data_IF_240487345849
#
_entry.id   IF_240487345849
#
_cell.length_a   1.000
_cell.length_b   1.000
_cell.length_c   1.000
_cell.angle_alpha   90.00
_cell.angle_beta   90.00
_cell.angle_gamma   90.00
#
_symmetry.space_group_name_H-M   'P 1'
#
loop_
_entity.id
_entity.type
_entity.pdbx_description
1 polymer ?
#
# COMPACT_ATOMS: atom_id res chain seq x y z
N UNK A 1 -1.54 14.89 -13.07
CA UNK A 1 -2.01 13.25 -12.31
C UNK A 1 -3.11 12.88 -12.16
N UNK A 2 -3.58 11.47 -12.53
CA UNK A 2 -4.13 10.56 -12.30
C UNK A 2 -4.55 10.20 -11.03
N UNK A 3 -3.34 9.86 -10.17
CA UNK A 3 -3.75 9.71 -8.63
C UNK A 3 -4.52 11.11 -7.87
N UNK A 4 -4.27 12.23 -8.28
CA UNK A 4 -5.22 13.50 -7.50
C UNK A 4 -6.77 13.52 -8.26
N UNK A 5 -7.13 12.47 -9.36
CA UNK A 5 -7.96 12.37 -9.36
C UNK A 5 -9.05 11.30 -8.16
N UNK A 6 -8.30 10.18 -7.60
CA UNK A 6 -8.65 9.50 -6.62
C UNK A 6 -8.71 10.06 -5.50
N UNK A 7 -7.57 11.36 -5.16
CA UNK A 7 -8.14 12.27 -4.17
C UNK A 7 -8.72 12.94 -4.07
N UNK A 8 -9.20 14.13 -4.62
CA UNK A 8 -10.60 14.73 -4.97
C UNK A 8 -11.97 13.75 -5.04
N UNK A 9 -11.96 12.47 -5.67
CA UNK A 9 -12.86 12.13 -5.36
C UNK A 9 -13.17 11.29 -4.65
N UNK A 10 -12.45 11.01 -3.07
CA UNK A 10 -12.93 10.39 -1.61
C UNK A 10 -12.60 11.47 -1.05
N UNK A 11 -12.01 13.03 -1.21
CA UNK A 11 -11.95 13.99 -0.51
C UNK A 11 -13.39 14.55 0.79
N UNK A 12 -14.68 14.19 -0.37
CA UNK A 12 -15.37 14.86 0.66
C UNK A 12 -16.02 14.07 2.08
N UNK A 13 -15.31 12.65 1.89
CA UNK A 13 -15.39 11.13 2.67
C UNK A 13 -13.95 11.85 4.17
N UNK A 14 -13.29 11.88 3.25
CA UNK A 14 -11.54 11.87 3.75
C UNK A 14 -11.18 13.03 4.54
N UNK A 15 -11.33 14.21 3.71
CA UNK A 15 -10.51 15.81 3.62
C UNK A 15 -9.21 15.16 3.38
N UNK A 16 -8.76 15.67 4.66
CA UNK A 16 -6.93 16.02 4.41
C UNK A 16 -6.52 14.41 4.21
N UNK A 17 -7.27 13.92 5.09
CA UNK A 17 -6.48 12.47 4.81
C UNK A 17 -6.74 11.57 3.95
N UNK A 18 -7.47 12.06 2.42
CA UNK A 18 -7.76 11.60 1.28
C UNK A 18 -6.46 10.89 0.70
N UNK A 19 -5.05 11.60 0.74
CA UNK A 19 -3.97 11.16 0.66
C UNK A 19 -3.25 10.15 0.68
N UNK A 20 -3.53 9.78 1.99
CA UNK A 20 -3.26 8.76 3.11
C UNK A 20 -4.06 7.58 2.67
N UNK A 21 -5.54 7.63 2.34
CA UNK A 21 -6.19 6.68 1.95
C UNK A 21 -5.88 6.17 0.83
N UNK A 22 -5.41 7.04 -0.38
CA UNK A 22 -5.28 6.94 -1.52
C UNK A 22 -4.41 5.96 -1.74
N UNK A 23 -3.26 6.12 -1.04
CA UNK A 23 -1.93 5.36 -1.20
C UNK A 23 -2.43 3.93 -0.96
N UNK A 24 -3.12 3.66 0.42
CA UNK A 24 -3.34 2.52 0.68
C UNK A 24 -4.29 1.38 -0.01
N UNK A 25 -5.31 2.77 -0.74
CA UNK A 25 -5.87 1.97 -1.85
C UNK A 25 -5.24 1.18 -2.93
N UNK A 26 -4.13 2.20 -3.45
CA UNK A 26 -3.44 1.58 -4.58
C UNK A 26 -2.41 0.56 -4.03
N UNK A 27 -2.16 0.58 -2.48
CA UNK A 27 -1.47 -0.84 -1.98
C UNK A 27 -2.60 -2.15 -2.53
N UNK A 28 -3.66 -1.68 -2.35
CA UNK A 28 -4.64 -2.85 -2.27
C UNK A 28 -4.81 -3.00 -3.70
N UNK A 29 -4.72 -2.26 -4.57
CA UNK A 29 -5.50 -2.95 -6.20
C UNK A 29 -3.97 -3.31 -6.54
N UNK A 30 -2.70 -3.14 -5.93
CA UNK A 30 -1.36 -4.01 -6.24
C UNK A 30 -1.42 -5.17 -5.93
N UNK A 31 -1.47 -5.09 -4.76
CA UNK A 31 -1.91 -6.95 -3.90
C UNK A 31 -2.96 -7.87 -4.45
N UNK A 32 -4.45 -7.15 -4.57
CA UNK A 32 -5.34 -7.96 -4.78
C UNK A 32 -5.23 -8.29 -6.92
N UNK A 33 -4.63 -7.63 -7.56
CA UNK A 33 -4.42 -8.04 -8.57
C UNK A 33 -2.91 -8.36 -8.72
N UNK A 34 -2.01 -8.80 -7.54
CA UNK A 34 -0.88 -9.17 -7.96
C UNK A 34 0.01 -9.86 -9.04
N UNK A 35 -0.87 -11.12 -9.52
CA UNK A 35 -0.89 -11.53 -10.67
C UNK A 35 -0.94 -10.99 -12.34
N UNK A 36 -0.82 -10.16 -12.17
CA UNK A 36 -0.92 -8.85 -13.61
C UNK A 36 0.56 -7.95 -13.40
N UNK A 37 1.25 -8.27 -12.33
CA UNK A 37 2.15 -7.40 -12.54
C UNK A 37 3.54 -7.84 -11.63
N UNK A 38 3.83 -9.41 -11.36
CA UNK A 38 4.69 -9.63 -10.88
C UNK A 38 4.52 -11.55 -11.15
N UNK A 39 5.64 -12.51 -11.42
CA UNK A 39 5.60 -13.78 -11.52
C UNK A 39 5.47 -14.57 -10.52
N UNK A 40 5.74 -13.46 -9.32
CA UNK A 40 6.27 -14.89 -7.93
C UNK A 40 4.46 -14.55 -7.22
N UNK A 41 4.53 -15.50 -6.36
CA UNK A 41 3.29 -15.57 -6.10
C UNK A 41 3.17 -14.21 -4.41
N UNK A 42 2.36 -13.33 -4.10
CA UNK A 42 2.45 -12.60 -3.17
C UNK A 42 3.06 -12.81 -1.82
N UNK A 43 2.60 -14.35 -1.35
CA UNK A 43 2.78 -15.00 0.05
C UNK A 43 4.72 -14.64 0.16
N UNK A 44 4.97 -15.48 -1.31
CA UNK A 44 6.70 -15.45 -1.47
C UNK A 44 7.04 -14.36 -1.64
N UNK A 45 6.74 -13.40 -2.04
CA UNK A 45 7.53 -12.21 -2.34
C UNK A 45 7.10 -11.56 -1.28
N UNK A 46 6.32 -11.52 -0.54
CA UNK A 46 6.06 -10.80 1.37
C UNK A 46 6.69 -11.62 2.43
N UNK A 47 7.34 -13.00 1.58
CA UNK A 47 8.07 -13.89 3.37
C UNK A 47 9.76 -13.13 3.02
N UNK A 48 9.98 -12.88 1.43
CA UNK A 48 10.72 -12.79 1.11
C UNK A 48 11.35 -11.05 1.65
N UNK A 49 10.22 -10.49 1.62
CA UNK A 49 10.70 -9.04 1.96
C UNK A 49 10.69 -9.24 3.97
N UNK A 50 9.95 -9.72 4.43
CA UNK A 50 10.10 -9.71 5.86
C UNK A 50 11.66 -10.61 5.74
N UNK A 51 12.18 -11.43 5.46
CA UNK A 51 13.19 -12.17 5.61
C UNK A 51 14.41 -11.22 5.36
N UNK A 52 14.40 -10.54 5.02
CA UNK A 52 15.40 -9.64 4.62
C UNK A 52 15.15 -8.26 5.20
N UNK A 53 14.37 -7.95 5.82
CA UNK A 53 13.84 -6.87 6.94
C UNK A 53 14.43 -7.20 8.18
N UNK A 54 14.09 -8.77 8.62
CA UNK A 54 14.65 -9.61 9.92
C UNK A 54 16.25 -9.95 10.07
N UNK A 55 16.75 -9.82 8.75
CA UNK A 55 18.30 -10.40 8.61
C UNK A 55 19.08 -8.65 8.84
N UNK A 56 18.36 -7.89 8.32
CA UNK A 56 19.13 -6.10 8.63
C UNK A 56 18.41 -5.92 9.69
N UNK A 57 17.55 -6.29 10.86
CA UNK A 57 17.21 -5.98 12.26
C UNK A 57 17.78 -4.43 12.51
N UNK A 58 19.23 -4.63 12.67
CA UNK A 58 19.70 -3.88 13.46
C UNK A 58 20.51 -2.22 12.64
N UNK A 59 19.79 -2.87 11.43
CA UNK A 59 20.61 -1.22 10.29
C UNK A 59 19.11 -1.00 10.28
N UNK A 60 17.97 -1.41 10.57
CA UNK A 60 16.27 -0.81 10.60
C UNK A 60 16.63 0.62 11.69
N UNK A 61 15.58 1.51 10.84
CA UNK A 61 15.70 3.04 12.10
C UNK A 61 14.77 2.04 13.24
N UNK A 62 14.61 3.15 14.11
CA UNK A 62 13.82 2.50 15.37
C UNK A 62 12.26 2.60 15.49
N UNK A 63 11.54 3.04 14.58
CA UNK A 63 10.40 3.50 13.94
C UNK A 63 10.02 1.68 13.60
N UNK A 64 10.81 1.40 12.10
CA UNK A 64 10.45 0.49 11.80
C UNK A 64 11.11 -0.79 12.43
N UNK A 65 11.74 -0.91 13.60
CA UNK A 65 12.10 -2.17 14.04
C UNK A 65 10.87 -2.16 15.36
N UNK A 66 10.33 -1.20 15.67
CA UNK A 66 9.20 -0.99 16.99
C UNK A 66 7.69 -2.26 15.84
N UNK A 67 7.67 -1.64 14.23
CA UNK A 67 6.86 -2.07 13.80
C UNK A 67 6.79 -3.46 13.12
N UNK A 68 7.91 -4.07 12.84
CA UNK A 68 8.34 -5.15 12.02
C UNK A 68 8.14 -6.79 12.64
N UNK A 69 7.93 -6.75 14.19
CA UNK A 69 7.22 -8.10 14.72
C UNK A 69 5.40 -7.92 14.20
N UNK A 70 4.83 -6.54 14.15
CA UNK A 70 3.88 -6.56 14.03
C UNK A 70 3.09 -6.89 12.42
N UNK A 71 4.25 -6.39 11.21
CA UNK A 71 4.00 -6.37 9.89
C UNK A 71 4.26 -7.62 9.94
N UNK A 72 4.93 -8.45 10.35
CA UNK A 72 5.28 -9.88 10.22
C UNK A 72 4.52 -10.81 11.28
N UNK A 73 3.83 -10.98 11.86
CA UNK A 73 2.65 -11.68 12.59
C UNK A 73 1.51 -11.45 11.97
N UNK A 74 1.10 -10.34 11.70
CA UNK A 74 -0.37 -10.05 10.76
C UNK A 74 -0.39 -9.56 9.07
N UNK A 75 1.15 -10.20 8.51
CA UNK A 75 1.08 -10.47 7.07
C UNK A 75 0.99 -9.12 5.97
N UNK A 76 0.91 -7.90 7.23
CA UNK A 76 0.43 -6.43 6.28
C UNK A 76 0.75 -6.65 4.99
N UNK A 77 1.78 -6.82 4.26
CA UNK A 77 2.19 -7.16 2.59
C UNK A 77 0.36 -8.01 1.87
N UNK A 78 0.34 -9.05 2.60
CA UNK A 78 -0.58 -10.00 2.00
C UNK A 78 -2.15 -9.12 2.34
N UNK A 79 -2.20 -8.94 3.14
CA UNK A 79 -3.51 -8.41 4.20
C UNK A 79 -4.14 -7.38 2.98
N UNK A 80 -2.84 -6.59 2.62
CA UNK A 80 -3.68 -4.91 1.49
C UNK A 80 -4.19 -6.35 0.03
N UNK A 81 -4.39 -7.20 -0.05
CA UNK A 81 -5.12 -7.92 -0.81
C UNK A 81 -6.55 -7.98 -0.91
N UNK A 82 -7.10 -7.81 0.74
CA UNK A 82 -8.49 -8.31 1.12
C UNK A 82 -9.20 -7.06 1.86
N UNK A 83 -10.02 -6.54 1.15
CA UNK A 83 -10.92 -6.14 1.85
C UNK A 83 -11.78 -5.46 3.58
N UNK A 84 -11.72 -7.01 3.68
CA UNK A 84 -12.07 -7.06 5.29
C UNK A 84 -10.88 -6.79 6.50
N UNK A 85 -9.85 -6.87 5.94
CA UNK A 85 -8.01 -6.32 5.98
C UNK A 85 -8.25 -5.57 6.19
N UNK A 86 -8.57 -4.75 5.06
CA UNK A 86 -7.87 -3.09 5.44
C UNK A 86 -8.87 -2.59 6.33
N UNK A 87 -9.82 -2.77 7.12
CA UNK A 87 -10.50 -2.50 8.09
C UNK A 87 -9.62 -2.79 9.14
N UNK A 88 -8.99 -3.09 9.40
CA UNK A 88 -7.99 -3.29 10.44
C UNK A 88 -7.14 -2.39 10.40
N UNK A 89 -6.57 -2.57 8.77
CA UNK A 89 -5.32 -1.66 8.54
C UNK A 89 -5.76 0.11 8.76
N UNK A 90 -6.76 0.26 8.79
CA UNK A 90 -7.54 1.84 8.94
C UNK A 90 -8.12 1.70 10.37
N UNK A 91 -8.26 0.92 10.88
CA UNK A 91 -8.46 1.05 12.35
C UNK A 91 -7.14 1.22 13.59
N UNK A 92 -6.58 0.23 12.98
CA UNK A 92 -5.34 0.45 13.57
C UNK A 92 -4.24 1.80 13.49
N UNK A 93 -5.04 2.27 11.83
CA UNK A 93 -4.46 3.97 11.87
C UNK A 93 -5.19 4.60 12.70
N UNK A 94 -6.27 4.44 12.86
CA UNK A 94 -7.21 5.79 13.61
C UNK A 94 -6.80 5.57 15.03
N UNK A 95 -6.61 4.58 15.61
CA UNK A 95 -5.90 4.27 17.12
C UNK A 95 -5.05 5.24 17.41
N UNK A 96 -3.50 5.51 16.22
CA UNK A 96 -2.92 5.81 16.33
C UNK A 96 -3.00 7.44 15.97
N UNK A 97 -3.85 8.10 15.34
CA UNK A 97 -4.21 9.33 15.35
C UNK A 97 -5.36 9.63 16.05
N UNK A 98 -5.89 9.12 17.47
CA UNK A 98 -6.50 9.29 18.47
C UNK A 98 -8.48 9.04 17.62
N UNK A 99 -8.40 8.93 16.46
CA UNK A 99 -9.82 8.38 15.85
C UNK A 99 -10.01 9.78 14.63
N UNK A 100 -9.24 10.97 15.10
CA UNK A 100 -9.29 12.29 14.05
C UNK A 100 -9.04 12.64 12.57
N UNK A 101 -9.04 10.67 12.11
CA UNK A 101 -8.41 10.65 10.37
C UNK A 101 -9.83 10.31 9.83
N UNK A 102 -10.41 9.47 10.52
CA UNK A 102 -12.00 9.44 10.10
C UNK A 102 -11.83 8.45 9.34
N UNK A 103 -10.61 6.96 9.55
CA UNK A 103 -10.17 6.16 8.39
C UNK A 103 -11.51 4.99 9.06
N UNK A 104 -12.63 5.20 9.74
CA UNK A 104 -13.68 3.92 9.69
C UNK A 104 -14.72 4.41 8.37
N UNK A 105 -14.36 5.60 7.91
CA UNK A 105 -14.93 5.54 6.52
C UNK A 105 -14.27 5.26 5.13
N UNK A 106 -13.11 5.33 5.52
CA UNK A 106 -12.25 4.96 4.02
C UNK A 106 -12.64 3.78 3.38
N UNK A 107 -12.48 2.78 4.31
CA UNK A 107 -13.64 1.18 3.50
C UNK A 107 -14.93 1.57 2.43
N UNK A 108 -15.95 2.13 3.42
CA UNK A 108 -17.19 2.60 2.96
C UNK A 108 -16.51 3.57 1.31
N UNK A 109 -15.59 4.64 1.05
CA UNK A 109 -15.49 5.53 0.01
C UNK A 109 -14.33 4.19 -0.86
N UNK A 110 -14.09 3.32 -0.56
CA UNK A 110 -13.23 2.79 -1.84
C UNK A 110 -14.32 2.08 -1.89
N UNK A 111 -15.18 1.04 -1.16
CA UNK A 111 -16.30 0.12 -1.83
C UNK A 111 -16.94 0.83 -2.58
N UNK A 112 -17.83 2.04 -2.34
CA UNK A 112 -18.50 3.12 -3.13
C UNK A 112 -18.06 3.72 -4.35
N UNK A 113 -16.85 3.83 -4.58
CA UNK A 113 -16.02 4.24 -5.63
C UNK A 113 -15.05 3.21 -6.41
N UNK A 114 -15.12 1.89 -5.85
CA UNK A 114 -13.59 0.57 -5.97
C UNK A 114 -13.95 0.49 -7.64
N UNK A 115 -14.42 0.63 -8.39
CA UNK A 115 -14.02 0.60 -10.50
C UNK A 115 -13.17 1.86 -10.68
N UNK A 116 -13.75 3.04 -10.01
CA UNK A 116 -13.54 4.04 -10.21
C UNK A 116 -11.36 4.89 -10.02
N UNK A 117 -11.80 3.85 -8.50
CA UNK A 117 -10.49 4.07 -7.75
C UNK A 117 -9.40 3.16 -8.82
N UNK A 118 -9.71 1.95 -8.98
CA UNK A 118 -9.01 1.05 -9.31
C UNK A 118 -8.84 1.31 -10.78
N UNK A 119 -9.54 1.79 -11.66
CA UNK A 119 -9.15 2.26 -13.22
C UNK A 119 -8.29 3.73 -13.52
N UNK A 120 -8.02 4.21 -11.99
CA UNK A 120 -6.84 5.67 -11.79
C UNK A 120 -5.50 4.32 -11.46
N UNK A 121 -5.86 3.55 -10.72
CA UNK A 121 -4.36 3.18 -10.14
C UNK A 121 -3.88 2.29 -11.51
N UNK A 122 -4.63 1.77 -12.66
CA UNK A 122 -4.34 0.78 -13.80
C UNK A 122 -4.00 1.98 -14.66
N UNK A 123 -4.23 3.29 -14.70
CA UNK A 123 -3.83 4.25 -15.71
C UNK A 123 -2.43 4.91 -14.92
N UNK A 124 -2.11 4.78 -13.33
CA UNK A 124 -1.06 5.06 -13.09
C UNK A 124 0.43 4.16 -12.78
N UNK A 125 -0.35 2.50 -12.36
CA UNK A 125 0.68 2.21 -12.26
C UNK A 125 1.98 2.16 -13.79
N UNK A 126 1.64 2.20 -14.81
CA UNK A 126 2.70 1.81 -16.11
C UNK A 126 3.65 2.93 -15.87
N UNK A 127 3.40 4.55 -15.53
CA UNK A 127 4.19 5.13 -15.20
C UNK A 127 5.07 5.07 -13.92
N UNK A 128 4.15 4.81 -12.67
CA UNK A 128 5.03 4.10 -11.89
C UNK A 128 6.61 3.30 -12.00
N UNK A 129 6.06 2.24 -12.80
CA UNK A 129 6.93 1.10 -12.98
C UNK A 129 8.01 2.11 -13.87
N UNK A 130 7.80 2.73 -15.05
CA UNK A 130 8.75 3.55 -16.13
C UNK A 130 9.45 3.91 -14.87
N UNK A 131 9.46 4.91 -14.40
CA UNK A 131 9.74 5.93 -13.08
C UNK A 131 10.88 4.76 -12.03
N UNK A 132 10.44 3.79 -12.00
CA UNK A 132 10.95 2.96 -10.93
C UNK A 132 12.30 2.37 -11.55
N UNK A 133 11.85 1.88 -13.17
CA UNK A 133 13.10 1.26 -13.74
C UNK A 133 14.10 2.10 -13.98
N UNK A 134 13.77 3.35 -14.38
CA UNK A 134 14.69 4.82 -14.51
C UNK A 134 15.63 4.77 -13.67
N UNK A 135 15.30 4.78 -12.76
CA UNK A 135 15.67 5.50 -11.19
C UNK A 135 16.68 4.06 -10.85
N UNK A 136 16.37 2.92 -11.16
CA UNK A 136 17.38 1.66 -10.93
C UNK A 136 18.77 1.84 -11.48
N UNK A 137 18.28 2.32 -12.99
CA UNK A 137 19.45 2.51 -14.24
C UNK A 137 20.35 3.35 -13.31
N UNK A 138 19.69 4.60 -13.12
CA UNK A 138 20.66 6.06 -12.20
C UNK A 138 21.73 5.43 -11.40
N UNK A 139 20.89 4.20 -10.41
CA UNK A 139 21.90 4.12 -9.31
C UNK A 139 22.46 2.95 -9.17
N UNK A 140 23.01 2.40 -10.71
CA UNK A 140 23.51 1.14 -11.39
C UNK A 140 23.38 -0.10 -10.75
N UNK A 141 21.64 -0.35 -10.46
CA UNK A 141 20.94 -1.56 -10.30
C UNK A 141 20.81 -1.85 -10.78
N UNK A 142 20.81 -3.69 -11.52
CA UNK A 142 19.50 -4.16 -12.14
C UNK A 142 19.14 -4.46 -11.58
N UNK A 143 17.57 -4.19 -11.67
CA UNK A 143 16.31 -5.35 -11.16
C UNK A 143 16.81 -6.60 -10.86
N UNK A 144 16.67 -6.87 -9.33
CA UNK A 144 16.31 -8.38 -8.73
C UNK A 144 14.87 -8.53 -9.28
N UNK A 145 14.42 -8.84 -10.33
CA UNK A 145 13.51 -10.07 -11.10
C UNK A 145 14.21 -10.43 -12.71
#
# INVERSE_FOLDING_TARGET
>A
PVVRNSIELIKPAMGRYSGVAVDIFYDHFLAANWNRYADIVLTDFSLHVYKILARRFFQLPSRTKRILPFMIAQNWLVSYASIPDLHRVFHGMDRRTHYLAGMSRAVAALVENYARIGSDFESFYPDLQQFTTKKLDEIGRKPIL
#
